data_IF_423866072878
#
_entry.id   IF_423866072878
#
_cell.length_a   1.000
_cell.length_b   1.000
_cell.length_c   1.000
_cell.angle_alpha   90.00
_cell.angle_beta   90.00
_cell.angle_gamma   90.00
#
_symmetry.space_group_name_H-M   'P 1'
#
loop_
_entity.id
_entity.type
_entity.pdbx_description
1 polymer ?
#
# COMPACT_ATOMS: atom_id res chain seq x y z
N UNK A 1 32.68 -31.13 -6.25
CA UNK A 1 32.19 -31.70 -5.21
C UNK A 1 30.89 -30.78 -5.00
N UNK A 2 30.13 -31.16 -4.85
CA UNK A 2 28.36 -30.77 -4.52
C UNK A 2 28.48 -30.62 -2.71
N UNK A 3 28.87 -30.22 -2.16
CA UNK A 3 28.73 -29.77 -0.87
C UNK A 3 26.70 -30.23 -0.51
N UNK A 4 26.97 -31.64 0.63
CA UNK A 4 25.43 -31.77 0.93
C UNK A 4 24.66 -30.13 1.46
N UNK A 5 24.32 -29.64 1.19
CA UNK A 5 23.41 -28.69 1.83
C UNK A 5 22.58 -29.36 3.44
N UNK A 6 23.00 -29.67 4.48
CA UNK A 6 22.15 -30.01 5.34
C UNK A 6 20.62 -29.47 5.24
N UNK A 7 20.27 -29.18 6.18
CA UNK A 7 19.02 -29.41 7.00
C UNK A 7 18.90 -27.47 7.04
N UNK A 8 18.28 -26.73 6.29
CA UNK A 8 18.49 -25.49 6.48
C UNK A 8 17.86 -24.43 8.19
N UNK A 9 19.30 -24.04 8.64
CA UNK A 9 18.90 -23.18 9.91
C UNK A 9 17.63 -22.50 9.94
N UNK A 10 17.33 -23.03 11.39
CA UNK A 10 15.51 -21.85 12.09
C UNK A 10 16.41 -20.94 12.31
N UNK A 11 15.26 -19.98 12.10
CA UNK A 11 15.05 -18.85 12.59
C UNK A 11 15.86 -18.21 13.51
N UNK A 12 16.76 -16.98 13.85
CA UNK A 12 17.75 -16.87 15.00
C UNK A 12 16.69 -16.44 16.38
N UNK A 13 15.75 -15.84 16.23
CA UNK A 13 14.68 -16.01 17.29
C UNK A 13 13.88 -17.26 17.34
N UNK A 14 13.83 -17.96 16.70
CA UNK A 14 12.76 -19.40 16.98
C UNK A 14 13.80 -20.37 17.63
N UNK A 15 15.20 -20.11 16.90
CA UNK A 15 16.72 -20.75 17.79
C UNK A 15 16.57 -20.53 19.46
N UNK A 16 16.82 -19.22 19.30
CA UNK A 16 16.82 -19.01 20.67
C UNK A 16 15.89 -18.83 21.75
N UNK A 17 14.38 -19.08 21.42
CA UNK A 17 13.13 -19.54 22.39
C UNK A 17 13.84 -21.24 22.44
N UNK A 18 14.24 -21.98 21.60
CA UNK A 18 14.73 -23.04 21.76
C UNK A 18 15.52 -23.53 22.99
N UNK A 19 16.11 -22.58 23.39
CA UNK A 19 17.16 -22.67 24.01
C UNK A 19 18.77 -22.64 23.77
N UNK A 20 18.81 -22.20 22.64
CA UNK A 20 20.46 -22.15 22.10
C UNK A 20 20.67 -23.24 21.90
N UNK A 21 20.73 -24.52 21.33
CA UNK A 21 21.08 -25.83 21.52
C UNK A 21 22.06 -25.88 21.02
N UNK A 22 22.72 -24.54 19.96
CA UNK A 22 23.99 -24.41 18.95
C UNK A 22 24.87 -22.99 19.73
N UNK A 23 24.78 -22.78 20.74
CA UNK A 23 25.42 -22.19 21.88
C UNK A 23 25.78 -21.06 20.62
N UNK A 24 25.11 -20.47 19.99
CA UNK A 24 25.63 -19.18 18.78
C UNK A 24 25.21 -18.23 19.98
N UNK A 25 26.42 -16.95 19.63
CA UNK A 25 26.23 -15.49 19.89
C UNK A 25 24.86 -15.03 19.79
N UNK A 26 24.54 -14.55 21.10
CA UNK A 26 23.06 -14.00 20.90
C UNK A 26 22.54 -12.81 20.09
N UNK A 27 24.04 -12.39 19.83
CA UNK A 27 23.73 -10.88 19.02
C UNK A 27 23.36 -11.75 17.43
N UNK A 28 24.11 -12.89 17.41
CA UNK A 28 23.52 -13.51 15.98
C UNK A 28 22.14 -14.00 15.84
N UNK A 29 21.51 -14.47 16.94
CA UNK A 29 20.14 -14.84 16.82
C UNK A 29 19.11 -13.71 16.89
N UNK A 30 19.51 -12.95 17.22
CA UNK A 30 18.62 -11.37 17.91
C UNK A 30 19.12 -10.27 17.07
N UNK A 31 19.81 -10.42 16.03
CA UNK A 31 20.41 -9.50 14.90
C UNK A 31 19.66 -9.30 13.88
N UNK A 32 18.64 -10.39 13.85
CA UNK A 32 17.51 -9.81 12.32
C UNK A 32 16.65 -8.51 12.67
N UNK A 33 16.85 -7.79 11.39
CA UNK A 33 15.99 -6.42 11.78
C UNK A 33 14.36 -6.98 11.53
N UNK A 34 14.12 -6.18 13.19
CA UNK A 34 12.65 -6.88 13.38
C UNK A 34 11.70 -4.94 14.17
N UNK A 35 11.50 -4.27 13.20
CA UNK A 35 10.99 -3.15 14.01
C UNK A 35 9.88 -3.39 14.75
N UNK A 36 9.62 -2.32 15.68
CA UNK A 36 8.90 -2.19 16.45
C UNK A 36 7.22 -2.11 16.15
N UNK A 37 5.93 -2.65 16.44
CA UNK A 37 4.62 -2.76 15.79
C UNK A 37 4.20 -1.10 15.91
N UNK A 38 4.54 -0.65 15.29
CA UNK A 38 3.83 0.98 15.75
C UNK A 38 3.02 1.53 14.43
N UNK A 39 2.00 1.97 15.01
CA UNK A 39 1.10 2.85 13.73
C UNK A 39 1.73 4.51 13.29
N UNK A 40 2.59 4.72 12.15
CA UNK A 40 3.39 6.03 12.05
C UNK A 40 2.37 7.13 12.47
N UNK A 41 2.15 8.06 12.68
CA UNK A 41 1.34 9.65 12.27
C UNK A 41 0.76 9.74 11.02
N UNK A 42 -0.78 10.35 11.33
CA UNK A 42 -0.81 10.45 9.94
C UNK A 42 -0.18 11.75 9.55
N UNK A 43 0.55 11.88 8.07
CA UNK A 43 1.27 13.24 7.53
C UNK A 43 0.28 14.30 7.49
N UNK A 44 0.93 15.51 8.14
CA UNK A 44 -0.52 16.72 8.34
C UNK A 44 -0.93 17.27 6.56
N UNK A 45 -0.45 17.12 5.87
CA UNK A 45 -1.01 17.47 4.17
C UNK A 45 -1.67 16.65 3.84
N UNK A 46 -1.99 15.43 4.35
CA UNK A 46 -2.81 14.82 3.40
C UNK A 46 -4.42 15.03 3.48
N UNK A 47 -5.38 15.10 2.47
CA UNK A 47 -6.39 15.50 2.05
C UNK A 47 -7.24 14.43 3.14
N UNK A 48 -8.52 15.04 3.04
CA UNK A 48 -9.17 14.36 4.30
C UNK A 48 -9.89 12.70 3.56
N UNK A 49 -9.79 12.83 2.16
CA UNK A 49 -10.06 11.37 1.97
C UNK A 49 -8.75 10.50 2.32
N UNK A 50 -8.08 10.83 2.14
CA UNK A 50 -6.47 10.35 2.06
C UNK A 50 -5.92 10.13 3.66
N UNK A 51 -6.19 10.88 4.51
CA UNK A 51 -6.13 10.65 6.05
C UNK A 51 -7.44 9.46 6.48
N UNK A 52 -8.42 9.52 6.07
CA UNK A 52 -9.74 8.75 6.10
C UNK A 52 -9.46 7.29 6.05
N UNK A 53 -8.55 7.26 4.79
CA UNK A 53 -7.89 5.34 4.11
C UNK A 53 -7.16 5.72 4.94
N UNK A 54 -5.92 6.12 5.33
CA UNK A 54 -4.54 6.01 6.13
C UNK A 54 -5.27 5.50 7.84
N UNK A 55 -6.06 5.91 8.22
CA UNK A 55 -6.48 5.82 9.76
C UNK A 55 -6.83 4.14 9.39
N UNK A 56 -8.32 4.28 8.42
CA UNK A 56 -8.70 2.83 7.90
C UNK A 56 -7.78 1.25 7.72
N UNK A 57 -6.74 1.88 7.22
CA UNK A 57 -5.99 0.65 6.95
C UNK A 57 -4.85 0.21 8.22
N UNK A 58 -4.19 1.50 8.61
CA UNK A 58 -3.49 1.45 9.30
C UNK A 58 -3.98 0.80 10.82
N UNK A 59 -4.87 0.95 11.55
CA UNK A 59 -5.82 0.46 12.76
C UNK A 59 -5.44 -1.20 12.58
N UNK A 60 -6.05 -1.77 10.75
CA UNK A 60 -5.90 -3.03 10.78
C UNK A 60 -4.26 -3.29 10.65
N UNK A 61 -3.51 -3.22 9.71
CA UNK A 61 -2.14 -3.09 9.93
C UNK A 61 -1.32 -3.30 11.31
N UNK A 62 -1.81 -2.12 12.15
CA UNK A 62 -1.42 -2.28 13.71
C UNK A 62 -1.80 -3.44 14.14
N UNK A 63 -3.10 -4.06 14.45
CA UNK A 63 -3.37 -4.85 14.80
C UNK A 63 -2.92 -6.55 14.91
N UNK A 64 -2.66 -6.51 12.94
CA UNK A 64 -1.88 -7.58 12.24
C UNK A 64 -0.43 -7.79 12.97
N UNK A 65 0.29 -6.52 13.69
CA UNK A 65 1.63 -6.36 13.32
C UNK A 65 2.46 -6.41 12.14
N UNK A 66 1.70 -5.70 11.21
CA UNK A 66 2.34 -5.84 9.79
C UNK A 66 2.46 -4.14 9.38
N UNK A 67 2.83 -3.35 10.44
CA UNK A 67 3.13 -1.66 10.18
C UNK A 67 4.39 -1.40 11.15
N UNK A 68 5.04 -0.37 11.27
CA UNK A 68 6.17 -0.05 11.77
C UNK A 68 6.27 1.52 10.99
N UNK A 69 6.91 2.76 11.99
CA UNK A 69 7.49 3.54 11.72
C UNK A 69 7.86 4.04 10.48
N UNK A 70 8.73 2.99 10.10
CA UNK A 70 9.27 2.78 8.41
C UNK A 70 8.33 3.25 7.49
N UNK A 71 7.45 2.42 7.57
CA UNK A 71 5.73 2.76 6.67
C UNK A 71 5.35 3.77 6.29
N UNK A 72 5.88 5.12 7.05
CA UNK A 72 5.08 6.25 7.09
C UNK A 72 4.96 6.58 5.99
N UNK A 73 6.29 6.48 4.98
CA UNK A 73 6.24 6.88 3.29
C UNK A 73 5.42 6.20 2.37
N UNK A 74 5.50 5.13 2.28
CA UNK A 74 4.28 3.77 1.54
C UNK A 74 3.36 4.49 2.18
N UNK A 75 2.45 3.89 3.28
CA UNK A 75 0.99 4.32 3.72
C UNK A 75 0.81 5.88 3.26
N UNK A 76 1.28 7.17 3.46
CA UNK A 76 0.81 8.10 3.02
C UNK A 76 0.89 8.41 1.41
N UNK A 77 1.59 7.64 0.75
CA UNK A 77 1.20 7.32 -0.70
C UNK A 77 0.24 6.14 -1.32
N UNK A 78 0.17 5.30 -0.47
CA UNK A 78 -1.22 4.65 -0.85
C UNK A 78 -2.83 4.98 -0.70
N UNK A 79 -2.49 6.18 0.31
CA UNK A 79 -3.90 6.49 1.05
C UNK A 79 -4.25 7.98 0.21
N UNK A 80 -2.74 8.90 -0.91
CA UNK A 80 -3.31 9.42 -1.27
C UNK A 80 -3.54 9.04 -2.67
N UNK A 81 -3.17 7.72 -3.18
CA UNK A 81 -4.14 7.18 -4.73
C UNK A 81 -5.31 6.86 -4.63
N UNK A 82 -5.52 6.28 -3.43
CA UNK A 82 -7.12 5.74 -3.03
C UNK A 82 -7.83 7.04 -3.39
N UNK A 83 -7.46 7.94 -2.48
CA UNK A 83 -8.01 9.47 -2.39
C UNK A 83 -8.46 10.00 -3.80
N UNK A 84 -7.43 9.80 -4.75
CA UNK A 84 -7.68 10.30 -6.01
C UNK A 84 -8.24 9.73 -6.87
N UNK A 85 -8.08 7.83 -6.84
CA UNK A 85 -8.81 7.33 -7.36
C UNK A 85 -10.74 7.24 -7.52
N UNK A 86 -11.05 7.44 -5.23
CA UNK A 86 -12.39 7.79 -5.09
C UNK A 86 -12.67 9.00 -5.63
N UNK A 87 -12.31 10.10 -6.08
CA UNK A 87 -12.29 11.38 -6.35
C UNK A 87 -12.97 10.91 -7.87
N UNK A 88 -11.82 10.54 -9.09
CA UNK A 88 -12.00 10.22 -10.43
C UNK A 88 -13.46 9.39 -10.45
N UNK A 89 -13.78 8.21 -10.03
CA UNK A 89 -14.68 7.19 -9.91
C UNK A 89 -15.80 8.42 -9.71
N UNK A 90 -16.12 9.23 -8.69
CA UNK A 90 -17.12 9.77 -8.14
C UNK A 90 -17.32 10.91 -9.22
N UNK A 91 -16.13 11.44 -10.07
CA UNK A 91 -16.39 12.08 -11.21
C UNK A 91 -17.03 11.70 -12.39
N UNK A 92 -16.33 9.85 -13.09
CA UNK A 92 -17.05 9.31 -13.62
C UNK A 92 -18.11 9.07 -13.75
N UNK A 93 -18.92 8.37 -12.46
CA UNK A 93 -20.23 8.38 -12.22
C UNK A 93 -21.14 9.27 -12.67
N UNK A 94 -20.82 10.69 -12.09
CA UNK A 94 -21.55 12.12 -12.26
C UNK A 94 -21.62 12.27 -13.54
N UNK A 95 -20.65 12.17 -14.50
CA UNK A 95 -20.59 12.33 -15.99
C UNK A 95 -21.76 11.53 -16.75
N UNK A 96 -21.78 10.41 -16.07
CA UNK A 96 -22.50 9.25 -16.90
C UNK A 96 -23.60 9.60 -16.52
N UNK A 97 -24.31 10.00 -15.21
CA UNK A 97 -26.02 9.87 -14.69
C UNK A 97 -26.09 10.68 -15.43
N UNK A 98 -25.31 11.89 -16.28
CA UNK A 98 -25.62 13.36 -16.71
C UNK A 98 -26.24 12.98 -18.41
N UNK A 99 -25.11 11.57 -18.94
CA UNK A 99 -25.20 11.70 -20.21
C UNK A 99 -26.25 10.32 -20.41
N UNK A 100 -27.10 10.51 -21.36
CA UNK A 100 -27.71 8.97 -22.07
C UNK A 100 -27.02 7.90 -21.90
N UNK A 101 -26.09 8.47 -23.14
CA UNK A 101 -25.31 7.12 -23.39
C UNK A 101 -24.09 6.55 -22.40
N UNK A 102 -24.19 6.92 -21.03
CA UNK A 102 -23.14 6.93 -20.26
C UNK A 102 -21.69 6.46 -20.73
N UNK A 103 -21.17 7.53 -21.06
CA UNK A 103 -19.52 7.68 -21.50
C UNK A 103 -19.24 8.74 -21.49
N UNK A 104 -19.86 9.74 -21.38
CA UNK A 104 -18.91 11.16 -20.86
C UNK A 104 -18.21 11.50 -19.98
N UNK A 105 -18.15 10.07 -19.01
CA UNK A 105 -16.94 10.27 -17.80
C UNK A 105 -15.47 9.17 -18.30
N UNK A 106 -15.56 8.72 -19.52
CA UNK A 106 -14.44 7.57 -20.00
C UNK A 106 -14.00 8.39 -21.18
N UNK A 107 -14.73 9.01 -22.17
CA UNK A 107 -14.54 9.72 -23.25
C UNK A 107 -14.62 11.52 -23.43
N UNK A 108 -13.31 11.84 -23.44
CA UNK A 108 -13.09 13.37 -24.10
C UNK A 108 -13.22 13.58 -25.65
N UNK A 109 -13.36 14.64 -26.04
CA UNK A 109 -13.43 14.96 -27.23
C UNK A 109 -12.36 15.78 -27.64
N UNK A 110 -11.48 16.07 -28.75
CA UNK A 110 -10.62 16.50 -28.97
C UNK A 110 -11.83 17.94 -30.08
N UNK A 111 -10.76 19.14 -29.96
CA UNK A 111 -11.98 20.18 -31.18
C UNK A 111 -11.94 19.46 -32.93
N UNK A 112 -11.60 18.56 -33.20
CA UNK A 112 -11.77 18.07 -34.53
C UNK A 112 -12.43 16.39 -34.24
N UNK A 113 -13.32 16.10 -33.10
CA UNK A 113 -14.22 14.88 -32.22
C UNK A 113 -13.71 13.78 -32.45
N UNK A 114 -12.22 13.83 -32.20
CA UNK A 114 -11.67 12.54 -32.08
C UNK A 114 -11.85 12.04 -30.69
N UNK A 115 -12.50 10.94 -30.57
CA UNK A 115 -12.41 10.35 -29.28
C UNK A 115 -11.08 10.35 -28.47
N UNK A 116 -10.76 10.41 -27.67
CA UNK A 116 -9.67 9.94 -26.73
C UNK A 116 -10.23 9.84 -25.22
N UNK A 117 -9.17 8.99 -23.97
CA UNK A 117 -9.82 8.81 -22.73
C UNK A 117 -9.62 10.56 -21.77
N UNK A 118 -10.71 9.85 -20.85
CA UNK A 118 -10.83 11.16 -20.54
C UNK A 118 -9.93 11.32 -18.97
N UNK A 119 -10.02 12.31 -18.79
CA UNK A 119 -8.66 12.30 -17.93
C UNK A 119 -8.61 12.07 -16.30
N UNK A 120 -10.18 12.10 -16.15
CA UNK A 120 -11.22 11.36 -14.65
C UNK A 120 -10.52 10.11 -14.94
N UNK A 121 -10.41 9.32 -15.92
CA UNK A 121 -10.54 7.80 -16.44
C UNK A 121 -9.33 7.41 -16.05
N UNK A 122 -7.83 8.48 -16.58
CA UNK A 122 -6.43 8.11 -16.83
C UNK A 122 -6.22 8.55 -15.04
N UNK A 123 -6.57 9.03 -14.61
CA UNK A 123 -6.05 9.24 -13.43
C UNK A 123 -6.99 8.09 -12.10
N UNK A 124 -7.99 7.53 -12.79
CA UNK A 124 -8.47 6.34 -12.04
C UNK A 124 -7.80 5.34 -12.28
N UNK A 125 -7.03 4.93 -13.88
CA UNK A 125 -6.34 4.06 -14.38
C UNK A 125 -5.14 3.96 -13.16
N UNK A 126 -4.16 5.10 -13.17
CA UNK A 126 -2.79 5.45 -12.51
C UNK A 126 -2.94 4.93 -11.07
N UNK A 127 -4.03 4.89 -10.74
CA UNK A 127 -4.42 4.47 -8.92
C UNK A 127 -4.17 2.65 -8.78
N UNK A 128 -4.72 2.09 -9.88
CA UNK A 128 -4.57 0.84 -10.42
C UNK A 128 -3.15 0.27 -10.59
N UNK A 129 -2.31 0.92 -11.27
CA UNK A 129 -1.08 0.56 -11.48
C UNK A 129 0.09 0.02 -10.64
N UNK A 130 -0.13 0.23 -9.62
CA UNK A 130 0.51 0.16 -8.51
C UNK A 130 0.30 -1.39 -7.41
#
# INVERSE_FOLDING_TARGET
MAGRVGRPSIPGKVHYLGGNPSKLPVADLLGEFSPDVELPSCPSHLQDEARREYRRIGKELERYGLVSKLDRGVMAMCAVQWARWLWAEQRIAKLNDADPKGEAGLIDRTPNDYKVMSVELQISRGAESQ
#
